data_IF_431998087519
#
_entry.id   IF_431998087519
#
_cell.length_a   1.000
_cell.length_b   1.000
_cell.length_c   1.000
_cell.angle_alpha   90.00
_cell.angle_beta   90.00
_cell.angle_gamma   90.00
#
_symmetry.space_group_name_H-M   'P 1'
#
loop_
_entity.id
_entity.type
_entity.pdbx_description
1 polymer ?
#
# COMPACT_ATOMS: atom_id res chain seq x y z
N UNK A 1 26.88 24.88 -38.49
CA UNK A 1 27.02 24.23 -36.96
C UNK A 1 26.09 24.79 -35.60
N UNK A 2 24.95 24.89 -35.96
CA UNK A 2 24.09 25.06 -34.66
C UNK A 2 23.17 24.73 -34.08
N UNK A 3 22.72 23.11 -34.97
CA UNK A 3 22.01 22.57 -33.88
C UNK A 3 22.36 21.60 -32.60
N UNK A 4 23.80 21.20 -32.37
CA UNK A 4 24.51 20.83 -31.16
C UNK A 4 24.68 21.11 -30.17
N UNK A 5 24.45 22.34 -30.25
CA UNK A 5 24.88 23.67 -29.08
C UNK A 5 23.28 24.05 -28.43
N UNK A 6 22.26 23.99 -29.42
CA UNK A 6 21.32 24.36 -29.00
C UNK A 6 20.60 23.45 -28.31
N UNK A 7 20.63 22.17 -28.80
CA UNK A 7 20.19 20.74 -27.79
C UNK A 7 20.58 20.39 -26.82
N UNK A 8 22.16 21.33 -26.40
CA UNK A 8 23.09 21.12 -25.25
C UNK A 8 22.28 21.73 -24.12
N UNK A 9 22.22 23.06 -24.62
CA UNK A 9 21.47 24.22 -23.86
C UNK A 9 19.87 23.66 -23.50
N UNK A 10 19.08 22.95 -24.29
CA UNK A 10 18.03 22.75 -23.76
C UNK A 10 17.77 21.22 -22.84
N UNK A 11 19.22 20.21 -22.73
CA UNK A 11 19.14 19.06 -21.95
C UNK A 11 19.56 19.93 -20.25
N UNK A 12 20.55 20.82 -20.17
CA UNK A 12 21.20 21.54 -19.26
C UNK A 12 19.34 21.68 -18.62
N UNK A 13 19.08 22.75 -18.74
CA UNK A 13 17.52 23.93 -18.90
C UNK A 13 16.77 22.38 -18.08
N UNK A 14 16.57 21.34 -19.06
CA UNK A 14 15.98 19.80 -18.40
C UNK A 14 16.14 19.52 -17.20
N UNK A 15 17.48 19.45 -17.30
CA UNK A 15 18.04 18.70 -15.98
C UNK A 15 18.02 19.59 -14.82
N UNK A 16 17.99 20.83 -14.50
CA UNK A 16 17.92 21.92 -13.97
C UNK A 16 15.97 21.68 -13.19
N UNK A 17 15.59 21.70 -14.52
CA UNK A 17 14.08 21.54 -13.92
C UNK A 17 13.38 20.02 -13.29
N UNK A 18 14.31 19.29 -13.89
CA UNK A 18 14.10 18.49 -13.15
C UNK A 18 14.66 17.69 -11.76
N UNK A 19 15.78 18.69 -11.72
CA UNK A 19 16.52 18.24 -10.30
C UNK A 19 15.70 19.06 -9.12
N UNK A 20 15.41 20.07 -9.65
CA UNK A 20 14.48 20.96 -8.90
C UNK A 20 12.97 20.89 -7.92
N UNK A 21 12.42 20.17 -9.51
CA UNK A 21 10.95 19.35 -8.94
C UNK A 21 10.60 18.34 -8.66
N UNK A 22 11.55 16.99 -9.06
CA UNK A 22 11.55 15.45 -8.52
C UNK A 22 12.61 15.08 -7.94
N UNK A 23 13.60 15.66 -7.52
CA UNK A 23 14.71 15.73 -6.31
C UNK A 23 15.89 15.18 -7.42
N UNK A 24 16.74 14.73 -7.09
CA UNK A 24 17.67 13.86 -7.54
C UNK A 24 17.25 12.29 -8.01
N UNK A 25 17.05 11.37 -8.43
CA UNK A 25 16.71 10.28 -9.01
C UNK A 25 17.59 9.25 -8.12
N UNK A 26 17.34 9.64 -6.66
CA UNK A 26 18.03 8.47 -5.82
C UNK A 26 17.24 7.42 -5.63
N UNK A 27 16.14 6.78 -6.77
CA UNK A 27 15.66 5.73 -6.53
C UNK A 27 16.34 4.20 -6.66
N UNK A 28 16.47 3.77 -5.69
CA UNK A 28 17.19 2.49 -4.94
C UNK A 28 18.19 2.78 -3.18
N UNK A 29 16.76 3.21 -2.32
CA UNK A 29 17.05 2.99 -0.95
C UNK A 29 17.20 1.27 -0.44
N UNK A 30 18.57 0.53 -0.43
CA UNK A 30 18.55 -1.08 -0.22
C UNK A 30 18.39 -0.62 1.82
N UNK A 31 16.99 -1.18 1.62
CA UNK A 31 15.75 -0.78 3.19
C UNK A 31 16.29 -2.81 3.30
N UNK A 32 16.33 -2.72 4.48
CA UNK A 32 16.83 -4.20 5.23
C UNK A 32 15.29 -4.19 6.73
N UNK A 33 14.69 -5.08 6.24
CA UNK A 33 13.68 -5.67 7.30
C UNK A 33 14.10 -6.26 8.33
N UNK A 34 14.01 -6.23 9.69
CA UNK A 34 13.86 -7.34 10.29
C UNK A 34 12.27 -8.53 10.07
N UNK A 35 12.18 -9.63 9.26
CA UNK A 35 11.11 -10.06 9.40
C UNK A 35 11.45 -11.43 10.47
N UNK A 36 10.64 -11.15 11.13
CA UNK A 36 10.25 -12.26 12.01
C UNK A 36 8.87 -13.50 11.73
N UNK A 37 8.97 -14.16 10.79
CA UNK A 37 7.42 -14.98 10.71
C UNK A 37 6.63 -14.74 11.56
N UNK A 38 7.12 -15.02 13.02
CA UNK A 38 6.20 -15.79 14.29
C UNK A 38 5.80 -14.38 14.81
N UNK A 39 6.46 -13.39 14.75
CA UNK A 39 6.08 -11.97 15.62
C UNK A 39 4.68 -11.83 14.89
N UNK A 40 3.85 -11.86 13.90
CA UNK A 40 2.83 -11.30 13.58
C UNK A 40 1.85 -12.27 14.31
N UNK A 41 2.18 -13.47 14.75
CA UNK A 41 0.87 -14.29 15.90
C UNK A 41 0.90 -13.23 17.30
N UNK A 42 2.20 -12.94 17.48
CA UNK A 42 2.05 -12.40 18.89
C UNK A 42 1.95 -11.00 18.93
N UNK A 43 1.56 -10.33 17.85
CA UNK A 43 1.13 -9.00 17.50
C UNK A 43 -0.34 -8.79 17.99
N UNK A 44 -0.94 -10.36 17.25
CA UNK A 44 -2.32 -10.65 17.28
C UNK A 44 -3.24 -10.81 18.40
N UNK A 45 -2.28 -11.44 19.03
CA UNK A 45 -3.16 -11.54 21.04
C UNK A 45 -2.97 -10.40 21.85
N UNK A 46 -1.50 -9.59 21.34
CA UNK A 46 -1.97 -8.00 22.20
C UNK A 46 -2.43 -7.54 21.68
N UNK A 47 -2.85 -7.29 20.19
CA UNK A 47 -4.04 -6.19 19.60
C UNK A 47 -5.89 -6.69 20.10
N UNK A 48 -5.26 -8.56 19.99
CA UNK A 48 -6.63 -8.72 20.95
C UNK A 48 -7.00 -8.22 22.48
N UNK A 49 -5.63 -8.00 23.46
CA UNK A 49 -5.85 -7.85 24.66
C UNK A 49 -6.21 -6.23 24.25
N UNK A 50 -5.16 -5.41 23.86
CA UNK A 50 -5.79 -4.41 23.81
C UNK A 50 -7.28 -3.43 23.59
N UNK A 51 -7.78 -4.27 22.34
CA UNK A 51 -8.86 -3.70 21.84
C UNK A 51 -9.67 -4.85 21.68
N UNK A 52 -9.63 -5.61 22.55
CA UNK A 52 -10.98 -7.20 22.39
C UNK A 52 -11.59 -7.53 21.70
N UNK A 53 -12.84 -7.92 21.45
CA UNK A 53 -13.59 -8.75 20.46
C UNK A 53 -13.79 -8.04 19.32
N UNK A 54 -14.08 -6.46 20.25
CA UNK A 54 -14.76 -5.26 19.10
C UNK A 54 -13.12 -4.63 18.04
N UNK A 55 -12.14 -5.13 18.42
CA UNK A 55 -10.52 -4.82 17.65
C UNK A 55 -10.95 -5.44 16.10
N UNK A 56 -11.79 -6.32 15.71
CA UNK A 56 -11.52 -7.41 14.62
C UNK A 56 -13.02 -6.26 13.87
N UNK A 57 -14.39 -5.92 14.83
CA UNK A 57 -14.87 -5.15 13.42
C UNK A 57 -14.58 -3.69 13.50
N UNK A 58 -13.46 -3.04 14.37
CA UNK A 58 -12.81 -1.69 13.82
C UNK A 58 -11.63 -2.03 12.67
N UNK A 59 -10.66 -2.95 12.54
CA UNK A 59 -10.12 -2.90 10.80
C UNK A 59 -11.20 -3.61 10.11
N UNK A 60 -11.88 -3.91 10.06
CA UNK A 60 -12.74 -4.55 8.96
C UNK A 60 -13.47 -2.61 8.60
N UNK A 61 -13.94 -1.90 9.77
CA UNK A 61 -14.25 -0.72 9.41
C UNK A 61 -13.30 0.61 8.89
N UNK A 62 -12.32 -0.11 9.06
CA UNK A 62 -11.27 0.98 8.72
C UNK A 62 -11.11 0.74 7.13
N UNK A 63 -10.81 -0.92 6.82
CA UNK A 63 -10.36 -1.78 5.23
C UNK A 63 -11.93 -0.93 4.49
N UNK A 64 -13.16 -0.34 5.43
CA UNK A 64 -14.34 -0.32 4.20
C UNK A 64 -14.26 1.23 4.25
N UNK A 65 -12.81 2.04 4.42
CA UNK A 65 -12.79 3.27 4.11
C UNK A 65 -13.63 3.98 4.73
N UNK A 66 -13.15 5.90 4.78
CA UNK A 66 -14.21 6.96 5.46
C UNK A 66 -14.79 7.96 4.54
N UNK A 67 -15.18 7.42 3.55
CA UNK A 67 -16.02 8.40 1.99
C UNK A 67 -17.24 8.48 2.16
N UNK A 68 -17.86 7.39 3.46
CA UNK A 68 -19.41 7.72 3.87
C UNK A 68 -19.98 5.80 2.67
N UNK A 69 -19.05 5.60 1.97
CA UNK A 69 -19.78 4.36 0.94
C UNK A 69 -19.04 3.01 1.86
N UNK A 70 -18.84 3.02 3.15
CA UNK A 70 -18.54 1.88 3.98
C UNK A 70 -19.46 0.53 3.85
N UNK A 71 -21.44 0.74 3.34
CA UNK A 71 -22.42 0.19 3.31
C UNK A 71 -21.97 -0.47 2.24
N UNK A 72 -21.91 -0.10 0.90
CA UNK A 72 -21.47 -0.48 -0.36
C UNK A 72 -20.46 -1.90 -0.43
N UNK A 73 -19.29 -1.44 -0.12
CA UNK A 73 -17.68 -1.76 -0.03
C UNK A 73 -18.63 -3.12 1.15
N UNK A 74 -18.66 -3.23 2.13
CA UNK A 74 -19.11 -4.01 3.19
C UNK A 74 -20.12 -5.21 2.33
N UNK A 75 -21.12 -4.28 1.79
CA UNK A 75 -22.25 -5.62 0.66
C UNK A 75 -20.96 -6.50 -0.38
N UNK A 76 -20.15 -6.00 -0.82
CA UNK A 76 -18.92 -6.01 -2.28
C UNK A 76 -18.26 -7.39 -1.68
N UNK A 77 -17.65 -7.17 -0.39
CA UNK A 77 -17.05 -7.86 0.63
C UNK A 77 -17.61 -9.29 0.58
N UNK A 78 -18.97 -9.02 1.06
CA UNK A 78 -19.95 -10.29 1.45
C UNK A 78 -20.59 -10.78 0.23
N UNK A 79 -20.45 -10.33 -0.72
CA UNK A 79 -20.74 -11.15 -2.14
C UNK A 79 -19.54 -12.00 -2.68
N UNK A 80 -18.01 -10.99 -2.68
CA UNK A 80 -16.90 -11.89 -3.13
C UNK A 80 -16.54 -13.11 -1.90
N UNK A 81 -16.98 -12.82 -0.96
CA UNK A 81 -16.45 -14.01 0.20
C UNK A 81 -17.37 -15.28 0.43
N UNK A 82 -19.08 -14.94 -0.21
CA UNK A 82 -19.85 -16.08 -0.75
C UNK A 82 -19.02 -16.90 -1.65
N UNK A 83 -19.39 -18.31 -0.38
CA UNK A 83 -19.08 -19.31 -1.20
C UNK A 83 -17.22 -19.59 -0.79
N UNK A 84 -16.47 -18.97 -0.21
CA UNK A 84 -15.20 -18.39 -0.16
C UNK A 84 -15.04 -18.20 1.40
N UNK A 85 -14.09 -19.54 2.21
CA UNK A 85 -14.25 -19.34 3.42
C UNK A 85 -13.20 -18.61 3.84
N UNK A 86 -13.74 -16.94 4.37
CA UNK A 86 -13.17 -15.93 4.66
C UNK A 86 -11.45 -15.34 3.36
N UNK A 87 -11.78 -15.86 2.47
CA UNK A 87 -10.65 -15.74 1.27
C UNK A 87 -9.30 -17.23 1.19
N UNK A 88 -9.84 -18.05 1.90
CA UNK A 88 -8.92 -19.51 2.07
C UNK A 88 -10.19 -20.32 0.59
N UNK A 89 -9.30 -20.09 -0.44
CA UNK A 89 -9.63 -21.29 -1.79
C UNK A 89 -9.27 -22.21 -1.04
N UNK A 90 -9.37 -23.11 -0.12
CA UNK A 90 -8.56 -24.33 0.41
C UNK A 90 -9.49 -25.80 -0.68
N UNK A 91 -10.44 -25.17 -1.56
CA UNK A 91 -10.94 -26.23 -2.47
C UNK A 91 -11.29 -25.89 -3.73
N UNK A 92 -10.98 -25.08 -4.18
CA UNK A 92 -10.86 -24.28 -5.89
C UNK A 92 -9.53 -24.65 -6.37
N UNK A 93 -9.45 -25.63 -7.61
CA UNK A 93 -8.13 -25.96 -8.39
C UNK A 93 -7.26 -24.73 -8.50
#
# INVERSE_FOLDING_TARGET
MNGQSEAGILNILKDLIQWNYAGIPLIHQETQWDFDPEISKLRREQYYELHGYRGAKYLERIGQGFDGRHRERALQQKIRDDGHLQGLNLLQP
#
